data_IF_946132390712
#
_entry.id   IF_946132390712
#
_cell.length_a   1.000
_cell.length_b   1.000
_cell.length_c   1.000
_cell.angle_alpha   90.00
_cell.angle_beta   90.00
_cell.angle_gamma   90.00
#
_symmetry.space_group_name_H-M   'P 1'
#
loop_
_entity.id
_entity.type
_entity.pdbx_description
1 polymer ?
#
# COMPACT_ATOMS: atom_id res chain seq x y z
N UNK A 1 -7.12 -0.81 -6.15
CA UNK A 1 -6.94 -1.72 -7.50
C UNK A 1 -5.82 -0.07 -8.10
N UNK A 2 -4.84 -0.61 -9.10
CA UNK A 2 -4.33 0.35 -10.05
C UNK A 2 -3.86 -0.49 -11.63
N UNK A 3 -3.98 0.19 -12.28
CA UNK A 3 -3.97 -0.43 -13.72
C UNK A 3 -2.33 -0.24 -13.65
N UNK A 4 -1.91 -1.62 -13.71
CA UNK A 4 -0.08 -1.64 -14.65
C UNK A 4 0.17 -1.20 -15.31
N UNK A 5 -0.22 -2.47 -16.60
CA UNK A 5 -0.12 -2.08 -18.52
C UNK A 5 -1.44 -2.97 -18.66
N UNK A 6 -2.66 -2.85 -19.39
CA UNK A 6 -3.12 -3.31 -20.43
C UNK A 6 -4.25 -4.35 -19.33
N UNK A 7 -4.16 -5.48 -19.31
CA UNK A 7 -5.70 -6.31 -18.19
C UNK A 7 -4.44 -6.64 -16.77
N UNK A 8 -3.41 -6.14 -16.27
CA UNK A 8 -2.74 -6.65 -15.12
C UNK A 8 -2.58 -5.20 -14.36
N UNK A 9 -3.25 -5.90 -12.62
CA UNK A 9 -3.34 -4.94 -12.36
C UNK A 9 -3.03 -4.67 -10.98
N UNK A 10 -2.28 -4.12 -9.60
CA UNK A 10 -2.05 -4.50 -8.48
C UNK A 10 -3.78 -4.53 -7.71
N UNK A 11 -3.42 -5.34 -7.00
CA UNK A 11 -4.88 -5.39 -6.34
C UNK A 11 -4.35 -5.53 -4.71
N UNK A 12 -5.26 -5.37 -3.66
CA UNK A 12 -5.74 -5.60 -2.35
C UNK A 12 -6.82 -5.76 -2.04
N UNK A 13 -7.16 -6.85 -1.60
CA UNK A 13 -8.50 -7.69 -1.62
C UNK A 13 -8.58 -8.18 -0.02
N UNK A 14 -9.86 -8.19 0.77
CA UNK A 14 -10.33 -8.93 2.02
C UNK A 14 -10.97 -9.82 1.82
N UNK A 15 -10.57 -11.39 2.50
CA UNK A 15 -11.30 -12.34 1.78
C UNK A 15 -11.12 -13.42 3.23
N UNK A 16 -12.32 -13.87 4.29
CA UNK A 16 -12.61 -14.41 5.43
C UNK A 16 -11.26 -13.66 6.20
N UNK A 17 -11.25 -13.07 6.63
CA UNK A 17 -10.88 -12.60 7.94
C UNK A 17 -9.21 -11.74 7.22
N UNK A 18 -8.66 -12.30 6.20
CA UNK A 18 -7.53 -11.89 5.61
C UNK A 18 -7.54 -11.04 5.07
N UNK A 19 -6.21 -9.88 4.87
CA UNK A 19 -6.09 -9.05 3.29
C UNK A 19 -5.21 -9.79 2.55
N UNK A 20 -5.09 -9.71 1.41
CA UNK A 20 -4.14 -10.30 0.51
C UNK A 20 -3.72 -9.27 -0.51
N UNK A 21 -2.33 -9.62 -1.04
CA UNK A 21 -1.75 -8.32 -1.82
C UNK A 21 -1.40 -8.65 -2.88
N UNK A 22 -1.57 -8.29 -4.29
CA UNK A 22 -1.61 -8.80 -5.62
C UNK A 22 -0.55 -8.15 -6.49
N UNK A 23 0.36 -7.90 -6.18
CA UNK A 23 1.19 -7.22 -6.97
C UNK A 23 1.44 -7.20 -8.18
N UNK A 24 0.74 -8.15 -9.01
CA UNK A 24 0.71 -8.22 -10.64
C UNK A 24 -0.29 -9.33 -10.89
N UNK A 25 -1.86 -9.10 -11.17
CA UNK A 25 -3.08 -9.90 -11.32
C UNK A 25 -3.34 -9.42 -12.93
N UNK A 26 -3.34 -10.68 -13.41
CA UNK A 26 -4.18 -10.52 -14.62
C UNK A 26 -5.68 -10.54 -13.99
N UNK A 27 -6.63 -9.11 -14.69
CA UNK A 27 -7.75 -9.58 -14.98
C UNK A 27 -8.36 -9.20 -16.22
N UNK A 28 -8.91 -10.74 -16.74
CA UNK A 28 -10.06 -10.77 -17.44
C UNK A 28 -11.09 -9.89 -17.83
N UNK A 29 -11.00 -8.81 -18.61
CA UNK A 29 -12.64 -7.90 -19.38
C UNK A 29 -13.13 -8.53 -19.62
N UNK A 30 -13.45 -10.23 -20.36
CA UNK A 30 -14.60 -10.71 -20.73
C UNK A 30 -14.85 -11.66 -20.18
N UNK A 31 -14.25 -12.30 -18.67
CA UNK A 31 -14.65 -13.59 -17.61
C UNK A 31 -15.01 -12.77 -16.27
N UNK A 32 -15.80 -13.32 -15.86
CA UNK A 32 -16.17 -13.57 -14.83
C UNK A 32 -15.33 -14.10 -13.58
N UNK A 33 -14.42 -13.60 -12.39
CA UNK A 33 -13.71 -14.56 -11.78
C UNK A 33 -14.07 -13.92 -10.59
N UNK A 34 -14.34 -14.99 -9.55
CA UNK A 34 -14.63 -14.53 -8.17
C UNK A 34 -13.32 -13.94 -7.61
N UNK A 35 -13.51 -12.92 -6.49
CA UNK A 35 -12.38 -12.41 -5.51
C UNK A 35 -11.91 -13.47 -4.83
N UNK A 36 -12.57 -14.83 -4.50
CA UNK A 36 -11.69 -15.54 -3.78
C UNK A 36 -10.52 -16.87 -4.62
N UNK A 37 -10.53 -16.53 -5.70
CA UNK A 37 -10.22 -17.38 -6.96
C UNK A 37 -9.01 -17.12 -7.33
N UNK A 38 -8.41 -15.49 -6.98
CA UNK A 38 -7.59 -14.34 -7.30
C UNK A 38 -6.40 -14.96 -6.11
N UNK A 39 -5.68 -15.43 -6.38
CA UNK A 39 -4.32 -15.88 -5.61
C UNK A 39 -3.58 -14.52 -4.57
N UNK A 40 -2.59 -14.62 -4.70
CA UNK A 40 -1.89 -13.22 -3.67
C UNK A 40 -1.41 -13.70 -2.14
N UNK A 41 -0.45 -13.07 -1.54
CA UNK A 41 -0.01 -13.19 -0.03
C UNK A 41 -0.95 -12.71 0.57
N UNK A 42 -0.76 -13.09 1.83
CA UNK A 42 -1.99 -13.35 2.77
C UNK A 42 -0.78 -12.61 3.93
N UNK A 43 -1.44 -11.15 4.01
CA UNK A 43 -0.92 -9.55 4.61
C UNK A 43 -1.36 -10.13 6.22
N UNK A 44 -1.16 -11.18 7.01
CA UNK A 44 -1.49 -11.38 8.22
C UNK A 44 -1.08 -10.27 9.44
N UNK A 45 -0.62 -9.35 9.11
CA UNK A 45 -0.20 -8.46 10.03
C UNK A 45 -1.50 -6.60 9.51
N UNK A 46 -2.16 -6.90 8.60
CA UNK A 46 -2.87 -5.83 8.53
C UNK A 46 -4.31 -6.10 9.31
N UNK A 47 -4.27 -5.27 9.64
CA UNK A 47 -6.19 -5.09 10.41
C UNK A 47 -7.04 -5.30 9.72
N UNK A 48 -8.08 -5.88 10.49
CA UNK A 48 -9.54 -6.68 9.62
C UNK A 48 -10.18 -5.16 8.94
N UNK A 49 -10.37 -4.07 9.69
CA UNK A 49 -10.64 -2.65 8.82
C UNK A 49 -9.54 -2.37 8.32
N UNK A 50 -8.31 -2.35 7.98
CA UNK A 50 -7.55 -1.60 7.15
C UNK A 50 -8.04 -1.68 5.73
N UNK A 51 -7.76 0.18 5.27
CA UNK A 51 -7.82 0.35 4.25
C UNK A 51 -6.37 0.31 3.32
N UNK A 52 -6.90 -0.49 2.45
CA UNK A 52 -5.77 0.24 1.27
C UNK A 52 -5.43 0.72 0.15
N UNK A 53 -4.52 2.08 0.41
CA UNK A 53 -3.80 2.61 -0.92
C UNK A 53 -2.92 2.44 -2.16
N UNK A 54 -3.18 2.18 -2.59
CA UNK A 54 -2.31 1.83 -4.20
C UNK A 54 -1.85 3.02 -4.91
N UNK A 55 -0.62 3.32 -5.18
CA UNK A 55 -0.02 3.84 -6.28
C UNK A 55 0.81 3.54 -6.80
N UNK A 56 0.98 4.23 -8.55
CA UNK A 56 2.67 3.63 -8.83
C UNK A 56 3.49 4.79 -8.62
N UNK A 57 4.71 4.73 -8.52
CA UNK A 57 5.64 5.68 -8.77
C UNK A 57 6.87 5.54 -9.27
N UNK A 58 7.58 5.99 -9.70
CA UNK A 58 9.18 5.77 -10.34
C UNK A 58 9.96 6.39 -10.23
N UNK A 59 11.22 5.81 -9.04
CA UNK A 59 12.03 6.18 -8.91
C UNK A 59 13.50 6.01 -9.54
N UNK A 60 14.27 7.01 -9.69
CA UNK A 60 15.70 6.73 -10.72
C UNK A 60 15.64 5.57 -11.72
N UNK A 61 14.53 5.44 -12.47
CA UNK A 61 14.20 4.51 -13.59
C UNK A 61 13.61 3.18 -13.25
N UNK A 62 13.06 3.21 -11.43
CA UNK A 62 12.66 1.91 -11.11
C UNK A 62 10.83 2.17 -11.43
N UNK A 63 10.29 1.02 -11.82
CA UNK A 63 8.63 1.77 -11.80
C UNK A 63 8.46 0.59 -10.61
N UNK A 64 7.83 1.36 -9.75
CA UNK A 64 7.26 0.63 -8.59
C UNK A 64 6.13 1.01 -8.04
N UNK A 65 5.60 -0.17 -7.77
CA UNK A 65 3.65 0.01 -6.95
C UNK A 65 4.08 0.09 -5.37
N UNK A 66 3.71 1.10 -4.44
CA UNK A 66 3.10 1.12 -3.55
C UNK A 66 1.75 1.05 -2.75
N UNK A 67 1.61 -0.09 -1.74
CA UNK A 67 0.91 -0.49 -0.73
C UNK A 67 0.89 0.18 0.37
N UNK A 68 -0.19 1.10 0.66
CA UNK A 68 0.07 1.59 2.18
C UNK A 68 -1.47 0.75 3.07
N UNK A 69 -1.14 0.59 3.97
CA UNK A 69 -2.07 -0.30 4.61
C UNK A 69 -1.89 -0.18 6.10
N UNK A 70 -2.89 -0.05 6.69
CA UNK A 70 -3.08 -0.52 8.41
C UNK A 70 -2.68 -1.61 9.26
N UNK A 71 -1.65 -1.90 9.86
CA UNK A 71 -1.82 -2.74 11.11
C UNK A 71 -2.71 -3.35 12.22
N UNK A 72 -2.55 -3.74 12.78
CA UNK A 72 -3.06 -4.50 13.53
C UNK A 72 -2.56 -3.60 15.19
N UNK A 73 -1.18 -3.56 14.94
CA UNK A 73 -0.23 -2.16 15.92
C UNK A 73 -0.63 -1.00 15.99
N UNK A 74 -1.51 -0.68 15.10
CA UNK A 74 -1.72 0.99 15.11
C UNK A 74 -0.68 1.74 13.88
N UNK A 75 -0.10 1.24 13.29
CA UNK A 75 0.71 1.91 12.30
C UNK A 75 0.52 1.58 10.68
N UNK A 76 0.93 2.73 9.58
CA UNK A 76 1.18 2.16 8.62
C UNK A 76 2.15 1.98 8.20
N UNK A 77 1.71 0.65 7.32
CA UNK A 77 2.85 -0.55 6.32
C UNK A 77 2.97 -0.18 5.26
N UNK A 78 3.70 0.52 4.25
CA UNK A 78 4.14 0.47 3.70
C UNK A 78 5.00 -0.57 2.84
N UNK A 79 4.38 -1.05 1.78
CA UNK A 79 4.94 -2.19 0.68
C UNK A 79 5.57 -1.94 -0.52
N UNK A 80 6.53 -1.76 -1.03
CA UNK A 80 7.04 -1.76 -2.37
C UNK A 80 7.51 -2.92 -3.28
N UNK A 81 6.76 -3.25 -3.93
CA UNK A 81 6.69 -4.27 -5.23
C UNK A 81 7.56 -3.26 -6.71
N UNK A 82 8.07 -4.11 -6.81
CA UNK A 82 9.17 -4.15 -8.24
C UNK A 82 7.74 -4.11 -9.50
N UNK A 83 7.82 -3.27 -10.21
CA UNK A 83 6.56 -3.13 -11.00
C UNK A 83 6.26 -4.44 -12.21
N UNK A 84 7.91 -4.80 -12.53
CA UNK A 84 8.05 -5.59 -13.52
C UNK A 84 8.06 -7.16 -13.35
N UNK A 85 8.47 -7.16 -12.19
CA UNK A 85 8.87 -9.00 -11.43
C UNK A 85 7.56 -9.27 -10.34
N UNK A 86 7.17 -8.09 -9.80
CA UNK A 86 6.66 -8.07 -8.74
C UNK A 86 7.02 -8.51 -7.53
N UNK A 87 7.89 -8.56 -7.19
CA UNK A 87 8.83 -9.15 -5.95
C UNK A 87 8.83 -7.49 -5.05
N UNK A 88 8.77 -8.00 -3.82
CA UNK A 88 8.62 -6.79 -2.72
C UNK A 88 9.90 -6.52 -2.89
N UNK A 89 10.65 -5.38 -2.79
CA UNK A 89 11.59 -4.68 -2.80
C UNK A 89 11.58 -4.15 -1.60
N UNK A 90 11.35 -3.57 -0.61
CA UNK A 90 11.47 -3.27 0.87
C UNK A 90 9.61 -3.27 1.19
N UNK A 91 9.61 -3.01 2.69
CA UNK A 91 8.99 -2.49 3.30
C UNK A 91 8.64 -1.44 4.71
N UNK A 92 8.32 -0.58 5.19
CA UNK A 92 8.50 0.66 5.63
C UNK A 92 6.96 0.52 6.64
N UNK A 93 7.45 0.99 8.03
CA UNK A 93 6.38 1.34 9.18
C UNK A 93 6.18 2.64 9.17
N UNK A 94 5.21 3.12 9.20
CA UNK A 94 5.30 4.57 9.82
C UNK A 94 4.49 4.36 11.02
N UNK A 95 4.31 5.82 12.19
CA UNK A 95 3.88 5.83 13.13
C UNK A 95 4.50 4.69 13.94
N UNK A 96 4.83 5.18 15.84
CA UNK A 96 5.25 4.85 16.90
C UNK A 96 4.45 5.09 17.73
N UNK A 97 4.66 6.13 18.54
CA UNK A 97 3.53 6.46 19.48
C UNK A 97 1.98 6.98 19.57
N UNK A 98 1.54 7.13 18.46
CA UNK A 98 0.10 7.69 18.35
C UNK A 98 -0.73 6.39 17.41
N UNK A 99 -1.53 6.29 17.52
CA UNK A 99 -2.29 5.47 16.29
C UNK A 99 -2.11 6.14 14.99
N UNK A 100 -2.08 5.90 14.09
CA UNK A 100 -2.41 6.43 12.75
C UNK A 100 -2.38 5.90 11.58
N UNK A 101 -3.47 6.09 10.49
CA UNK A 101 -4.08 5.02 9.97
C UNK A 101 -3.88 6.12 7.91
N UNK A 102 -3.68 5.48 6.99
CA UNK A 102 -3.69 5.89 5.99
C UNK A 102 -4.58 6.56 5.39
N UNK A 103 -4.94 7.68 4.97
CA UNK A 103 -6.07 8.51 4.15
C UNK A 103 -5.42 8.47 2.76
N UNK A 104 -4.15 8.99 2.23
CA UNK A 104 -3.80 9.01 0.94
C UNK A 104 -2.45 9.26 0.43
N UNK A 105 -2.00 8.75 -0.38
CA UNK A 105 -0.54 8.71 -0.72
C UNK A 105 -0.25 9.39 -2.65
N UNK A 106 0.53 10.64 -2.54
CA UNK A 106 0.99 11.37 -3.98
C UNK A 106 2.89 10.74 -3.86
N UNK A 107 3.41 10.59 -4.88
CA UNK A 107 4.40 10.46 -5.11
C UNK A 107 4.57 12.17 -5.33
N UNK A 108 6.08 12.69 -4.57
CA UNK A 108 6.50 14.08 -4.85
C UNK A 108 7.16 14.57 -5.75
N UNK A 109 7.44 15.70 -6.35
CA UNK A 109 8.10 16.17 -7.59
C UNK A 109 9.88 15.99 -7.18
N UNK A 110 10.18 15.61 -6.46
CA UNK A 110 11.45 15.05 -6.03
C UNK A 110 11.84 13.94 -5.96
N UNK A 111 10.51 13.04 -6.90
CA UNK A 111 11.07 11.77 -6.84
C UNK A 111 10.87 10.69 -5.13
N UNK A 112 10.07 11.85 -4.13
CA UNK A 112 9.92 10.70 -2.96
C UNK A 112 8.44 10.74 -2.94
N UNK A 113 8.25 10.14 -1.76
CA UNK A 113 6.31 9.47 -1.28
C UNK A 113 5.91 11.06 -0.06
N UNK A 114 4.94 11.31 -0.65
CA UNK A 114 4.16 11.65 0.25
C UNK A 114 2.87 11.04 1.01
N UNK A 115 3.01 10.96 2.42
CA UNK A 115 1.86 9.87 3.29
C UNK A 115 0.69 10.95 3.79
N UNK A 116 -0.27 11.04 3.68
CA UNK A 116 -1.32 11.65 4.38
C UNK A 116 -1.92 10.38 5.18
N UNK A 117 -2.16 10.90 6.56
CA UNK A 117 -2.33 9.78 7.84
C UNK A 117 -3.38 10.83 8.23
N UNK A 118 -4.19 9.86 9.29
CA UNK A 118 -4.67 10.89 10.38
C UNK A 118 -4.35 10.00 11.27
N UNK A 119 -3.99 10.57 12.60
CA UNK A 119 -3.52 10.51 14.05
C UNK A 119 -4.65 10.48 15.08
N UNK A 120 -4.38 10.59 16.22
CA UNK A 120 -5.01 11.06 17.45
C UNK A 120 -4.42 11.49 18.10
N UNK A 121 -4.59 12.59 18.81
CA UNK A 121 -3.75 13.48 19.89
C UNK A 121 -4.81 13.07 20.98
N UNK A 122 -4.12 12.65 22.15
CA UNK A 122 -4.39 12.53 23.81
C UNK A 122 -5.77 11.87 23.67
N UNK A 123 -5.57 10.49 22.83
CA UNK A 123 -6.41 9.30 22.45
C UNK A 123 -7.76 9.81 21.91
N UNK A 124 -8.41 11.20 21.72
CA UNK A 124 -9.22 11.59 21.16
C UNK A 124 -9.78 12.23 20.16
N UNK A 125 -8.46 13.34 19.97
CA UNK A 125 -9.09 13.94 19.08
C UNK A 125 -8.04 13.92 17.51
N UNK A 126 -8.94 13.71 16.97
CA UNK A 126 -8.28 13.52 15.10
C UNK A 126 -7.83 14.69 14.68
N UNK A 127 -6.53 14.25 13.94
CA UNK A 127 -5.63 15.08 13.17
C UNK A 127 -5.54 14.92 12.45
N UNK A 128 -5.16 15.86 11.28
CA UNK A 128 -3.91 15.03 10.20
C UNK A 128 -2.46 15.13 10.41
N UNK A 129 -1.62 14.15 9.71
CA UNK A 129 -0.48 13.75 9.93
C UNK A 129 0.23 14.04 8.37
N UNK A 130 0.70 14.32 8.25
CA UNK A 130 1.91 14.23 6.60
C UNK A 130 3.11 13.73 6.96
N UNK A 131 3.36 12.42 6.36
CA UNK A 131 4.98 11.80 6.27
C UNK A 131 5.31 12.10 5.09
N UNK A 132 7.02 13.05 4.99
CA UNK A 132 7.38 12.73 3.81
C UNK A 132 8.77 12.02 3.77
N UNK A 133 8.74 10.78 2.75
CA UNK A 133 9.60 9.67 2.74
C UNK A 133 10.63 10.33 1.62
N UNK A 134 11.92 10.98 1.64
CA UNK A 134 12.45 11.15 0.64
C UNK A 134 13.10 9.93 -0.32
N UNK A 135 13.68 9.97 -1.52
CA UNK A 135 13.96 8.98 -2.30
C UNK A 135 14.66 7.63 -2.18
N UNK A 136 15.79 8.42 -0.95
CA UNK A 136 16.92 7.86 -0.56
C UNK A 136 16.73 6.71 0.12
N UNK A 137 15.40 7.37 1.17
CA UNK A 137 15.31 6.18 2.35
C UNK A 137 14.19 5.03 1.30
N UNK A 138 13.85 5.35 0.36
CA UNK A 138 12.77 4.48 -0.13
C UNK A 138 13.39 2.58 -0.42
N UNK A 139 14.38 3.03 -1.19
CA UNK A 139 14.88 2.02 -1.50
C UNK A 139 16.20 1.39 -0.66
N UNK A 140 16.27 1.98 0.50
CA UNK A 140 17.26 1.44 1.57
C UNK A 140 16.18 0.68 2.63
#
# INVERSE_FOLDING_TARGET
MVSIQASNFAVSRFVYDYHYILPSTTLSVSSIISASDLGGEKAAELAEDAHTRIIKMNIDNRNLIVYASNTNSNQILLLFYDLSTGELVTKKYLGHTNPVKVASLIQTADSGLAVLAQTMVAGRFKRNALYKIPKEQILE
#
